data_IF_381949106763
#
_entry.id   IF_381949106763
#
_cell.length_a   1.000
_cell.length_b   1.000
_cell.length_c   1.000
_cell.angle_alpha   90.00
_cell.angle_beta   90.00
_cell.angle_gamma   90.00
#
_symmetry.space_group_name_H-M   'P 1'
#
loop_
_entity.id
_entity.type
_entity.pdbx_description
1 polymer ?
#
# COMPACT_ATOMS: atom_id res chain seq x y z
N UNK A 1 -9.97 -1.70 3.77
CA UNK A 1 -8.82 -1.08 4.00
C UNK A 1 -6.71 -1.49 3.36
N UNK A 2 -6.25 -0.47 3.12
CA UNK A 2 -5.24 -0.55 2.56
C UNK A 2 -3.51 -0.85 3.25
N UNK A 3 -2.65 -1.04 3.16
CA UNK A 3 -1.29 -0.20 3.79
C UNK A 3 -0.05 0.06 2.48
N UNK A 4 0.20 1.04 2.51
CA UNK A 4 1.51 1.58 1.76
C UNK A 4 2.50 1.69 2.60
N UNK A 5 3.75 1.44 1.95
CA UNK A 5 5.16 1.15 2.26
C UNK A 5 5.61 2.84 2.02
N UNK A 6 5.46 3.81 2.47
CA UNK A 6 6.38 5.08 2.00
C UNK A 6 7.67 4.91 1.90
N UNK A 7 8.43 5.05 0.85
CA UNK A 7 9.72 4.86 0.10
C UNK A 7 9.85 3.72 0.29
N UNK A 8 9.64 2.71 0.45
CA UNK A 8 10.11 1.67 -0.24
C UNK A 8 9.91 0.79 -1.87
N UNK A 9 11.48 0.56 -2.79
CA UNK A 9 11.09 0.25 -3.58
C UNK A 9 10.35 -1.31 -3.61
N UNK A 10 9.31 -1.43 -3.98
CA UNK A 10 8.80 -2.71 -4.63
C UNK A 10 9.29 -3.29 -5.73
N UNK A 11 10.30 -4.11 -5.94
CA UNK A 11 11.15 -4.53 -6.44
C UNK A 11 10.95 -5.82 -7.19
N UNK A 12 10.20 -6.18 -7.84
CA UNK A 12 9.78 -7.42 -8.16
C UNK A 12 8.71 -7.57 -7.52
N UNK A 13 8.28 -6.58 -6.74
CA UNK A 13 7.08 -7.26 -5.49
C UNK A 13 5.63 -5.95 -5.65
N UNK A 14 5.51 -5.60 -6.96
CA UNK A 14 4.61 -4.06 -6.80
C UNK A 14 3.21 -4.34 -6.35
N UNK A 15 2.68 -5.51 -6.60
CA UNK A 15 1.58 -6.28 -5.97
C UNK A 15 2.09 -5.98 -4.10
N UNK A 16 2.32 -5.56 -3.29
CA UNK A 16 2.69 -5.30 -2.25
C UNK A 16 2.72 -4.10 -1.98
N UNK A 17 2.53 -3.31 -2.92
CA UNK A 17 3.17 -1.56 -2.40
C UNK A 17 1.85 -1.25 -1.95
N UNK A 18 0.76 -1.62 -1.70
CA UNK A 18 -0.89 -1.44 -0.89
C UNK A 18 -1.45 -0.34 -1.34
N UNK A 19 -1.11 0.06 -2.71
CA UNK A 19 -2.15 1.44 -3.12
C UNK A 19 -3.29 0.78 -3.98
N UNK A 20 -4.34 1.24 -3.06
CA UNK A 20 -6.06 1.00 -3.35
C UNK A 20 -5.92 1.42 -4.83
N UNK A 21 -6.68 0.48 -5.52
CA UNK A 21 -7.25 1.02 -6.95
C UNK A 21 -5.68 1.15 -7.84
N UNK A 22 -4.47 0.74 -7.54
CA UNK A 22 -3.75 0.91 -8.18
C UNK A 22 -2.87 -0.42 -8.30
N UNK A 23 -2.21 -0.73 -7.63
CA UNK A 23 -1.72 -2.24 -7.00
C UNK A 23 -2.20 -3.15 -6.26
N UNK A 24 -3.22 -3.25 -6.16
CA UNK A 24 -3.97 -3.98 -5.48
C UNK A 24 -5.99 -3.74 -5.02
N UNK A 25 -6.83 -4.51 -4.86
CA UNK A 25 -8.22 -4.30 -4.15
C UNK A 25 -8.14 -3.84 -2.60
N UNK A 26 -8.76 -2.93 -2.38
CA UNK A 26 -8.79 -2.97 -0.56
C UNK A 26 -9.24 -4.27 -0.28
N UNK A 27 -8.65 -4.51 0.74
CA UNK A 27 -9.06 -5.71 1.78
C UNK A 27 -10.25 -5.49 2.48
N UNK A 28 -11.13 -5.99 2.17
CA UNK A 28 -12.59 -5.98 2.34
C UNK A 28 -12.67 -6.00 4.28
N UNK A 29 -13.76 -5.99 4.94
CA UNK A 29 -13.87 -5.80 6.31
C UNK A 29 -14.04 -7.30 6.61
N UNK A 30 -13.51 -7.48 7.97
CA UNK A 30 -13.08 -9.30 8.35
C UNK A 30 -11.90 -10.10 7.76
N UNK A 31 -11.69 -9.52 6.58
CA UNK A 31 -10.58 -9.96 5.19
C UNK A 31 -9.40 -9.86 6.14
N UNK A 32 -8.02 -10.56 5.98
CA UNK A 32 -6.66 -10.54 6.27
C UNK A 32 -5.95 -10.36 4.69
N UNK A 33 -5.11 -9.58 5.11
CA UNK A 33 -4.26 -9.99 3.85
C UNK A 33 -2.35 -9.40 4.40
N UNK A 34 -1.43 -10.50 4.08
CA UNK A 34 -0.19 -10.37 4.32
C UNK A 34 0.99 -10.32 3.23
N UNK A 35 1.83 -8.72 3.46
CA UNK A 35 2.29 -8.10 2.38
C UNK A 35 3.68 -8.98 2.79
N UNK A 36 4.69 -9.24 1.81
CA UNK A 36 5.69 -9.62 1.75
C UNK A 36 6.87 -8.83 0.53
N UNK A 37 7.86 -8.89 1.26
CA UNK A 37 8.05 -7.79 0.10
C UNK A 37 10.08 -7.84 0.68
N UNK A 38 11.21 -7.51 0.03
CA UNK A 38 12.05 -7.55 0.44
C UNK A 38 12.52 -6.28 0.35
N UNK A 39 13.05 -5.20 1.69
CA UNK A 39 13.41 -4.22 2.44
C UNK A 39 14.89 -4.53 1.62
N UNK A 40 15.73 -3.87 0.24
CA UNK A 40 16.58 -3.54 -0.07
C UNK A 40 17.14 -2.43 -0.24
N UNK A 41 16.65 -1.39 0.44
CA UNK A 41 16.80 0.38 1.07
C UNK A 41 16.90 0.39 2.46
N UNK A 42 17.72 1.24 2.93
CA UNK A 42 18.29 1.84 4.19
C UNK A 42 17.91 3.60 4.21
N UNK A 43 17.39 3.61 5.20
CA UNK A 43 17.07 4.77 5.86
C UNK A 43 16.01 4.88 6.98
N UNK A 44 15.62 5.80 7.18
CA UNK A 44 14.26 6.29 7.66
C UNK A 44 12.72 6.28 6.79
N UNK A 45 11.87 5.08 7.25
CA UNK A 45 10.66 4.75 6.38
C UNK A 45 9.61 5.05 7.25
N UNK A 46 8.54 5.00 6.71
CA UNK A 46 6.98 5.08 7.33
C UNK A 46 6.26 4.04 6.64
N UNK A 47 5.20 3.21 7.30
CA UNK A 47 3.76 2.43 6.48
C UNK A 47 2.44 3.83 7.11
N UNK A 48 1.82 3.88 5.98
CA UNK A 48 0.33 4.30 6.52
C UNK A 48 -0.91 3.81 5.77
N UNK A 49 -1.76 4.59 5.72
CA UNK A 49 -3.14 3.44 4.97
C UNK A 49 -3.40 3.96 3.65
N UNK A 50 -3.29 3.52 2.82
CA UNK A 50 -3.25 3.96 1.19
C UNK A 50 -4.79 3.32 0.70
N UNK A 51 -5.97 3.41 1.76
CA UNK A 51 -7.24 2.92 1.28
C UNK A 51 -8.03 4.23 0.77
N UNK A 52 -8.13 4.79 -0.79
CA UNK A 52 -8.58 5.37 -1.33
C UNK A 52 -10.09 5.42 -0.83
N UNK A 53 -11.14 5.91 0.31
CA UNK A 53 -12.39 6.20 -0.04
C UNK A 53 -12.50 7.83 -1.21
N UNK A 54 -13.86 7.38 -2.20
CA UNK A 54 -13.97 8.36 -3.19
C UNK A 54 -13.24 9.69 -2.06
N UNK A 55 -12.20 10.42 -2.89
CA UNK A 55 -12.11 12.36 -3.22
C UNK A 55 -12.90 12.38 -4.56
N UNK A 56 -14.03 12.77 -3.80
CA UNK A 56 -14.48 14.20 -4.99
C UNK A 56 -13.65 15.34 -4.36
N UNK A 57 -12.89 15.70 -5.88
CA UNK A 57 -11.80 16.37 -6.00
C UNK A 57 -13.07 18.22 -5.50
N UNK A 58 -13.27 18.83 -4.80
CA UNK A 58 -13.95 19.63 -4.77
C UNK A 58 -12.41 20.70 -5.37
N UNK A 59 -12.91 21.49 -6.39
CA UNK A 59 -11.72 22.20 -6.92
C UNK A 59 -10.64 23.03 -5.83
#
# INVERSE_FOLDING_TARGET
>A
TSVHWHGIYQRNSNWMDGVSGVTECPIPPGEEKTYTWRGTQYGTSWYHSAYWKERVIMA
#
